data_IF_083157912574
#
_entry.id   IF_083157912574
#
_cell.length_a   1.000
_cell.length_b   1.000
_cell.length_c   1.000
_cell.angle_alpha   90.00
_cell.angle_beta   90.00
_cell.angle_gamma   90.00
#
_symmetry.space_group_name_H-M   'P 1'
#
loop_
_entity.id
_entity.type
_entity.pdbx_description
1 polymer ?
#
# COMPACT_ATOMS: atom_id res chain seq x y z
N UNK A 1 0.90 -27.25 -22.74
CA UNK A 1 2.15 -26.56 -21.83
C UNK A 1 2.28 -25.13 -21.47
N UNK A 2 0.98 -25.14 -20.05
CA UNK A 2 0.89 -23.58 -19.75
C UNK A 2 1.27 -23.68 -18.79
N UNK A 3 1.45 -24.65 -17.44
CA UNK A 3 2.76 -24.26 -16.60
C UNK A 3 4.32 -23.54 -16.55
N UNK A 4 4.52 -23.01 -17.94
CA UNK A 4 5.28 -23.22 -18.83
C UNK A 4 5.87 -21.80 -18.31
N UNK A 5 5.58 -21.02 -17.85
CA UNK A 5 5.65 -18.76 -17.87
C UNK A 5 5.48 -18.99 -16.77
N UNK A 6 4.40 -18.73 -16.00
CA UNK A 6 4.04 -18.62 -14.56
C UNK A 6 4.90 -19.21 -13.38
N UNK A 7 5.13 -20.56 -13.63
CA UNK A 7 6.22 -20.78 -12.82
C UNK A 7 7.44 -20.68 -12.91
N UNK A 8 7.84 -20.60 -14.33
CA UNK A 8 9.05 -19.47 -14.49
C UNK A 8 9.37 -17.97 -14.15
N UNK A 9 8.24 -17.02 -14.27
CA UNK A 9 8.55 -15.91 -13.62
C UNK A 9 8.29 -15.93 -11.72
N UNK A 10 7.46 -16.74 -11.60
CA UNK A 10 7.66 -17.07 -10.12
C UNK A 10 8.79 -17.64 -9.55
N UNK A 11 9.44 -18.43 -10.34
CA UNK A 11 11.18 -18.76 -9.62
C UNK A 11 11.93 -17.88 -9.88
N UNK A 12 11.58 -16.96 -10.91
CA UNK A 12 13.10 -15.91 -11.37
C UNK A 12 12.13 -14.70 -10.40
N UNK A 13 11.72 -14.31 -9.96
CA UNK A 13 10.93 -13.23 -8.67
C UNK A 13 11.13 -13.79 -7.34
N UNK A 14 10.97 -15.19 -6.75
CA UNK A 14 11.64 -15.79 -5.79
C UNK A 14 13.24 -15.10 -5.32
N UNK A 15 14.17 -16.11 -6.69
CA UNK A 15 15.75 -15.37 -6.59
C UNK A 15 15.75 -14.52 -6.54
N UNK A 16 14.84 -13.21 -6.96
CA UNK A 16 14.96 -12.22 -7.05
C UNK A 16 15.26 -11.41 -5.59
N UNK A 17 14.98 -12.19 -4.63
CA UNK A 17 15.16 -11.25 -3.38
C UNK A 17 16.64 -11.74 -2.80
N UNK A 18 17.77 -12.15 -3.66
CA UNK A 18 18.85 -12.25 -3.45
C UNK A 18 19.72 -11.53 -4.80
N UNK A 19 19.12 -11.10 -5.68
CA UNK A 19 19.66 -10.44 -6.64
C UNK A 19 18.92 -9.64 -7.60
N UNK A 20 18.43 -8.56 -7.25
CA UNK A 20 17.46 -8.16 -8.29
C UNK A 20 17.56 -7.71 -9.61
N UNK A 21 18.93 -6.69 -9.28
CA UNK A 21 19.51 -6.13 -10.82
C UNK A 21 19.52 -7.10 -12.10
N UNK A 22 20.06 -8.76 -11.83
CA UNK A 22 20.51 -9.63 -12.09
C UNK A 22 19.10 -10.16 -12.98
N UNK A 23 18.18 -10.27 -11.96
CA UNK A 23 16.58 -10.69 -12.29
C UNK A 23 15.75 -9.90 -13.74
N UNK A 24 16.19 -8.75 -13.33
CA UNK A 24 15.04 -8.21 -14.21
C UNK A 24 15.94 -8.02 -15.46
N UNK A 25 17.17 -7.97 -15.52
CA UNK A 25 17.65 -8.38 -16.70
C UNK A 25 17.30 -9.52 -17.77
N UNK A 26 17.70 -10.88 -16.89
CA UNK A 26 17.02 -12.05 -17.05
C UNK A 26 15.65 -12.68 -17.59
N UNK A 27 14.38 -11.74 -16.74
CA UNK A 27 13.08 -11.77 -17.69
C UNK A 27 13.15 -11.02 -18.43
N UNK A 28 13.63 -9.81 -18.67
CA UNK A 28 13.32 -8.72 -19.88
C UNK A 28 14.25 -9.86 -21.22
N UNK A 29 15.39 -10.40 -21.16
CA UNK A 29 15.61 -10.95 -21.89
C UNK A 29 14.92 -12.21 -22.24
N UNK A 30 14.08 -13.03 -21.37
CA UNK A 30 13.12 -14.23 -21.51
C UNK A 30 12.18 -13.79 -22.27
N UNK A 31 11.78 -12.72 -21.55
CA UNK A 31 10.45 -12.07 -22.40
C UNK A 31 10.59 -11.94 -23.94
N UNK A 32 11.84 -10.96 -24.35
CA UNK A 32 12.17 -11.10 -25.84
C UNK A 32 12.25 -12.38 -26.34
N UNK A 33 12.81 -13.32 -25.68
CA UNK A 33 13.81 -14.68 -26.45
C UNK A 33 12.07 -15.46 -26.50
N UNK A 34 11.18 -15.47 -25.54
CA UNK A 34 9.73 -16.29 -25.86
C UNK A 34 8.74 -15.86 -26.52
N UNK A 35 8.67 -14.26 -26.92
CA UNK A 35 7.70 -13.25 -27.70
C UNK A 35 6.80 -13.15 -26.48
N UNK A 36 6.77 -13.23 -25.22
CA UNK A 36 6.18 -12.29 -24.23
C UNK A 36 6.17 -11.06 -24.15
N UNK A 37 4.50 -10.77 -23.70
CA UNK A 37 5.03 -9.20 -23.35
C UNK A 37 5.66 -9.14 -22.54
N UNK A 38 6.11 -7.51 -22.08
CA UNK A 38 6.88 -6.95 -21.02
C UNK A 38 6.72 -7.79 -19.68
N UNK A 39 7.76 -7.56 -18.98
CA UNK A 39 8.01 -8.19 -17.50
C UNK A 39 6.83 -7.69 -16.45
N UNK A 40 6.53 -6.07 -16.74
CA UNK A 40 5.71 -5.41 -15.76
C UNK A 40 4.26 -5.83 -16.38
N UNK A 41 3.67 -6.09 -17.76
CA UNK A 41 2.74 -6.39 -18.22
C UNK A 41 2.22 -8.16 -17.96
N UNK A 42 3.11 -8.77 -17.97
CA UNK A 42 3.14 -10.23 -17.48
C UNK A 42 3.00 -9.92 -15.72
N UNK A 43 3.63 -9.18 -14.83
CA UNK A 43 3.33 -8.85 -13.33
C UNK A 43 2.57 -8.35 -12.84
N UNK A 44 1.49 -7.39 -13.90
CA UNK A 44 -0.24 -7.08 -13.82
C UNK A 44 -1.13 -8.41 -13.96
N UNK A 45 -0.68 -9.32 -15.13
CA UNK A 45 -2.01 -9.65 -15.47
C UNK A 45 -1.51 -11.39 -14.21
N UNK A 46 -0.72 -11.78 -14.34
CA UNK A 46 -0.34 -12.69 -12.93
C UNK A 46 -0.47 -12.46 -11.34
N UNK A 47 -0.25 -11.04 -11.45
CA UNK A 47 -0.67 -10.44 -10.05
C UNK A 47 -2.16 -10.37 -9.91
N UNK A 48 -3.03 -9.96 -10.82
CA UNK A 48 -4.59 -10.66 -10.79
C UNK A 48 -4.72 -11.67 -10.50
N UNK A 49 -4.38 -12.66 -11.22
CA UNK A 49 -4.46 -14.20 -10.82
C UNK A 49 -4.42 -14.35 -9.78
N UNK A 50 -3.48 -14.16 -9.13
CA UNK A 50 -2.81 -14.10 -7.50
C UNK A 50 -3.91 -13.58 -6.52
N UNK A 51 -4.45 -12.64 -7.14
CA UNK A 51 -5.35 -11.69 -6.20
C UNK A 51 -6.76 -12.60 -6.58
N UNK A 52 -7.18 -13.10 -7.44
CA UNK A 52 -8.49 -14.09 -7.75
C UNK A 52 -8.41 -15.28 -6.42
N UNK A 53 -6.97 -15.55 -6.41
CA UNK A 53 -7.02 -17.41 -6.13
C UNK A 53 -7.42 -17.46 -4.86
N UNK A 54 -6.31 -15.99 -4.44
CA UNK A 54 -6.15 -15.38 -2.75
C UNK A 54 -7.71 -15.33 -2.30
N UNK A 55 -8.32 -14.50 -2.91
CA UNK A 55 -9.73 -14.55 -2.97
C UNK A 55 -10.75 -15.95 -2.71
N UNK A 56 -9.94 -16.62 -3.69
CA UNK A 56 -10.79 -18.08 -3.46
C UNK A 56 -10.35 -18.95 -2.68
N UNK A 57 -9.52 -18.44 -1.38
CA UNK A 57 -9.14 -19.74 -0.13
C UNK A 57 -8.10 -20.56 -0.37
N UNK A 58 -7.16 -19.80 -1.21
CA UNK A 58 -6.00 -20.03 -1.81
C UNK A 58 -4.58 -19.70 -0.67
N UNK A 59 -3.37 -20.91 -0.15
CA UNK A 59 -2.81 -20.92 0.61
C UNK A 59 -1.77 -19.69 1.18
N UNK A 60 -1.21 -19.03 2.45
CA UNK A 60 -0.75 -17.74 2.62
C UNK A 60 0.92 -17.60 1.20
N UNK A 61 1.07 -18.55 1.16
CA UNK A 61 2.67 -18.88 0.61
C UNK A 61 2.45 -17.71 -0.72
N UNK A 62 0.93 -17.52 -1.17
CA UNK A 62 1.02 -16.32 -2.51
C UNK A 62 0.84 -14.97 -2.09
N UNK A 63 1.04 -14.70 -0.66
CA UNK A 63 1.45 -12.69 -0.32
C UNK A 63 2.90 -12.86 -0.85
N UNK A 64 3.76 -13.57 -0.37
CA UNK A 64 5.00 -12.38 -0.74
C UNK A 64 5.27 -12.78 -2.38
N UNK A 65 4.63 -13.83 -3.11
CA UNK A 65 4.46 -14.01 -5.01
C UNK A 65 3.50 -12.78 -5.00
N UNK A 66 2.83 -12.40 -4.47
CA UNK A 66 1.95 -11.32 -5.00
C UNK A 66 2.84 -9.66 -4.76
N UNK A 67 3.87 -9.59 -3.28
CA UNK A 67 4.47 -8.19 -3.40
C UNK A 67 5.78 -8.71 -4.36
N UNK A 68 6.53 -9.43 -4.69
CA UNK A 68 7.40 -9.41 -5.47
C UNK A 68 6.61 -8.86 -7.25
N UNK A 69 5.53 -9.58 -7.58
CA UNK A 69 4.92 -9.19 -8.73
C UNK A 69 4.67 -7.45 -8.73
N UNK A 70 3.40 -7.05 -7.62
CA UNK A 70 3.69 -5.33 -7.42
C UNK A 70 4.98 -4.70 -7.53
N UNK A 71 6.03 -5.07 -7.16
CA UNK A 71 7.36 -4.36 -7.15
C UNK A 71 7.71 -4.64 -8.47
N UNK A 72 8.21 -5.85 -9.17
CA UNK A 72 8.04 -5.66 -10.55
C UNK A 72 7.19 -5.20 -11.53
N UNK A 73 5.86 -4.87 -11.19
CA UNK A 73 5.10 -4.23 -12.18
C UNK A 73 5.38 -2.82 -12.22
N UNK A 74 6.42 -2.08 -11.68
CA UNK A 74 7.06 -0.87 -11.99
C UNK A 74 5.48 -0.18 -12.15
N UNK A 75 5.65 0.62 -12.95
CA UNK A 75 4.78 1.80 -13.35
C UNK A 75 3.34 1.10 -13.23
N UNK A 76 3.28 -0.10 -14.12
CA UNK A 76 1.84 -0.50 -14.77
C UNK A 76 1.37 -1.00 -12.92
N UNK A 77 1.48 -1.33 -12.24
CA UNK A 77 1.18 -1.82 -10.63
C UNK A 77 -0.07 -0.90 -10.50
N UNK A 78 -0.22 0.45 -11.39
CA UNK A 78 -1.64 0.80 -11.08
C UNK A 78 -2.42 0.10 -11.67
N UNK A 79 -2.35 -0.65 -12.48
CA UNK A 79 -3.52 -1.50 -13.00
C UNK A 79 -3.68 -2.73 -12.16
N UNK A 80 -3.19 -2.97 -11.06
CA UNK A 80 -3.29 -3.95 -10.02
C UNK A 80 -4.66 -2.97 -8.81
N UNK A 81 -4.55 -1.89 -8.51
CA UNK A 81 -5.21 -1.32 -7.24
C UNK A 81 -6.55 -1.63 -7.51
N UNK A 82 -6.91 -1.75 -8.34
CA UNK A 82 -8.69 -2.22 -8.17
C UNK A 82 -9.09 -3.45 -7.50
N UNK A 83 -8.27 -4.67 -8.07
CA UNK A 83 -8.02 -6.00 -7.87
C UNK A 83 -7.32 -5.99 -6.15
N UNK A 84 -6.25 -5.09 -6.24
CA UNK A 84 -6.20 -5.53 -4.33
C UNK A 84 -6.95 -4.66 -3.49
N UNK A 85 -7.59 -3.56 -3.91
CA UNK A 85 -9.04 -3.12 -2.86
C UNK A 85 -9.97 -3.83 -3.15
N UNK A 86 -10.33 -4.89 -4.24
CA UNK A 86 -11.06 -5.92 -3.69
C UNK A 86 -10.77 -7.05 -2.88
N UNK A 87 -9.65 -7.14 -3.08
CA UNK A 87 -9.06 -8.47 -1.47
C UNK A 87 -9.15 -8.00 -0.92
N UNK A 88 -8.73 -6.40 -0.21
CA UNK A 88 -9.02 -5.56 0.68
C UNK A 88 -10.33 -5.72 1.31
N UNK A 89 -11.16 -5.59 0.55
CA UNK A 89 -12.49 -5.55 0.71
C UNK A 89 -13.08 -6.92 1.58
N UNK A 90 -12.49 -8.35 0.67
CA UNK A 90 -12.58 -9.26 0.81
C UNK A 90 -12.04 -9.62 2.31
N UNK A 91 -11.34 -9.52 2.44
CA UNK A 91 -10.03 -9.68 4.02
C UNK A 91 -10.95 -8.83 4.63
N UNK A 92 -12.42 -8.23 5.05
CA UNK A 92 -13.08 -7.77 5.72
C UNK A 92 -14.22 -8.96 6.08
N UNK A 93 -14.17 -10.17 5.37
CA UNK A 93 -14.80 -11.25 5.99
C UNK A 93 -13.50 -12.08 6.85
N UNK A 94 -12.29 -11.89 6.28
CA UNK A 94 -11.18 -12.80 6.98
C UNK A 94 -10.04 -11.94 7.24
N UNK A 95 -10.31 -10.94 8.72
CA UNK A 95 -9.20 -9.93 9.20
C UNK A 95 -7.88 -10.67 9.42
N UNK A 96 -7.35 -12.08 9.23
CA UNK A 96 -6.16 -12.67 9.30
C UNK A 96 -5.34 -12.17 7.84
N UNK A 97 -6.32 -11.74 6.81
CA UNK A 97 -5.76 -11.37 6.06
C UNK A 97 -5.83 -9.90 5.70
N UNK A 98 -6.32 -8.84 6.24
CA UNK A 98 -5.91 -7.54 6.49
C UNK A 98 -5.02 -7.27 6.27
N UNK A 99 -3.51 -7.26 7.26
CA UNK A 99 -2.62 -7.07 7.23
C UNK A 99 -1.23 -7.06 6.29
N UNK A 100 -1.76 -8.29 5.32
CA UNK A 100 -1.23 -8.61 4.32
C UNK A 100 -1.71 -8.10 2.86
N UNK A 101 -3.07 -7.92 3.33
CA UNK A 101 -3.73 -7.26 1.72
C UNK A 101 -3.61 -5.28 1.69
N UNK A 102 -3.01 -5.36 3.13
CA UNK A 102 -3.04 -3.19 3.37
C UNK A 102 -1.75 -3.45 2.59
N UNK A 103 -0.54 -4.12 3.36
CA UNK A 103 1.04 -4.01 2.76
C UNK A 103 1.33 -3.81 1.33
N UNK A 104 0.44 -4.61 0.35
CA UNK A 104 0.51 -5.20 -0.50
C UNK A 104 -0.12 -3.97 -1.48
N UNK A 105 -1.30 -3.49 -0.96
CA UNK A 105 -2.25 -1.62 -1.75
C UNK A 105 -0.90 -0.39 -0.99
N UNK A 106 -0.11 -0.80 -0.20
CA UNK A 106 0.77 0.07 0.34
C UNK A 106 2.27 0.18 -0.75
N UNK A 107 2.49 -1.38 -0.73
CA UNK A 107 3.40 -0.95 -2.04
C UNK A 107 3.35 -0.33 -3.66
N UNK A 108 1.62 -1.13 -4.50
CA UNK A 108 1.02 -0.42 -5.00
C UNK A 108 1.38 0.55 -4.91
N UNK A 109 0.90 1.60 -3.95
CA UNK A 109 0.63 2.87 -3.97
C UNK A 109 1.67 3.93 -3.85
N UNK A 110 3.11 3.10 -3.70
CA UNK A 110 4.01 3.93 -3.64
C UNK A 110 4.75 4.41 -4.65
N UNK A 111 4.25 4.86 -5.57
CA UNK A 111 3.84 5.37 -7.34
C UNK A 111 4.01 7.23 -6.55
N UNK A 112 5.02 7.58 -7.98
CA UNK A 112 4.37 9.36 -7.36
C UNK A 112 3.27 9.95 -8.29
N UNK A 113 2.43 8.87 -9.17
CA UNK A 113 1.16 9.73 -9.54
C UNK A 113 0.14 8.56 -9.38
N UNK A 114 -0.69 8.69 -8.44
CA UNK A 114 -1.67 8.01 -8.22
C UNK A 114 -2.89 8.63 -9.16
N UNK A 115 -3.44 7.85 -9.92
CA UNK A 115 -4.77 8.78 -10.94
C UNK A 115 -5.89 9.07 -9.45
N UNK A 116 -6.18 10.04 -9.97
CA UNK A 116 -7.42 10.66 -9.06
C UNK A 116 -8.61 9.66 -8.89
N UNK A 117 -8.74 9.54 -9.80
CA UNK A 117 -10.07 8.57 -9.93
C UNK A 117 -10.06 7.13 -9.01
N UNK A 118 -8.93 7.04 -8.34
CA UNK A 118 -8.73 5.88 -7.40
C UNK A 118 -8.68 6.30 -5.77
N UNK A 119 -8.82 8.01 -5.51
CA UNK A 119 -8.72 8.41 -4.57
C UNK A 119 -9.94 8.27 -3.77
N UNK A 120 -11.60 8.11 -4.29
CA UNK A 120 -12.99 8.12 -3.52
C UNK A 120 -12.86 6.25 -3.27
N UNK A 121 -12.63 5.26 -3.77
CA UNK A 121 -12.17 4.03 -3.64
C UNK A 121 -11.42 3.54 -2.35
N UNK A 122 -10.24 4.12 -2.69
CA UNK A 122 -9.43 3.99 -1.80
C UNK A 122 -9.89 4.69 -0.57
N UNK A 123 -10.01 5.83 -0.50
CA UNK A 123 -10.19 6.67 1.07
C UNK A 123 -11.70 5.50 1.89
N UNK A 124 -12.67 5.19 0.80
CA UNK A 124 -13.81 4.51 1.19
C UNK A 124 -13.12 3.04 1.57
N UNK A 125 -12.50 2.50 1.37
CA UNK A 125 -11.84 1.02 1.89
C UNK A 125 -10.78 1.39 2.99
N UNK A 126 -9.89 2.57 3.27
CA UNK A 126 -9.05 2.27 4.34
C UNK A 126 -9.62 3.40 5.72
N UNK A 127 -10.78 3.90 5.35
CA UNK A 127 -10.84 4.63 6.65
C UNK A 127 -11.81 3.36 7.56
N UNK A 128 -12.55 2.18 7.51
CA UNK A 128 -12.91 1.18 8.44
C UNK A 128 -11.46 0.66 8.82
N UNK A 129 -10.73 0.67 7.66
CA UNK A 129 -9.49 -0.05 9.04
C UNK A 129 -8.40 1.15 9.44
N UNK A 130 -8.26 2.60 9.84
CA UNK A 130 -8.27 3.32 10.20
C UNK A 130 -8.10 2.88 11.89
N UNK A 131 -9.67 2.61 12.29
CA UNK A 131 -10.10 1.93 13.52
C UNK A 131 -10.07 0.71 14.08
N UNK A 132 -9.35 0.08 13.04
CA UNK A 132 -8.42 -1.36 13.17
C UNK A 132 -7.78 -1.80 13.79
N UNK A 133 -7.28 -3.33 13.45
CA UNK A 133 -5.85 -3.89 14.20
C UNK A 133 -4.90 -3.50 12.96
N UNK A 134 -5.28 -3.37 11.66
CA UNK A 134 -4.17 -3.10 10.69
C UNK A 134 -4.14 -0.95 10.59
N UNK A 135 -4.59 -0.31 11.39
CA UNK A 135 -4.67 0.96 11.48
C UNK A 135 -3.29 1.66 10.83
N UNK A 136 -1.92 0.88 11.20
CA UNK A 136 -0.75 1.20 10.55
C UNK A 136 -0.52 1.16 9.60
N UNK A 137 -1.20 0.19 8.79
CA UNK A 137 -0.89 0.11 7.61
C UNK A 137 -2.02 0.71 6.62
N UNK A 138 -3.00 1.26 7.43
CA UNK A 138 -4.01 2.15 6.78
C UNK A 138 -3.41 2.95 6.34
N UNK A 139 -2.93 3.94 7.55
CA UNK A 139 -2.52 5.08 7.90
C UNK A 139 -1.15 5.30 6.67
N UNK A 140 -0.37 4.21 6.19
CA UNK A 140 0.48 4.32 5.06
C UNK A 140 0.00 4.21 3.88
N UNK A 141 -0.93 3.63 3.86
CA UNK A 141 -1.62 4.04 2.46
C UNK A 141 -2.62 4.54 2.10
N UNK A 142 -2.68 5.66 3.33
CA UNK A 142 -3.68 7.16 3.65
C UNK A 142 -2.34 8.35 2.95
N UNK A 143 -1.47 8.11 3.85
CA UNK A 143 -0.03 8.74 3.90
C UNK A 143 0.83 8.99 2.44
N UNK A 144 0.61 7.40 1.59
CA UNK A 144 1.06 7.44 0.22
C UNK A 144 0.24 8.16 -0.99
N UNK A 145 -0.95 7.85 -0.57
CA UNK A 145 -2.17 8.36 -1.54
C UNK A 145 -2.19 10.45 -0.95
N UNK A 146 -1.48 10.56 -0.27
CA UNK A 146 -1.85 11.94 -0.57
C UNK A 146 -0.48 12.52 -0.40
N UNK A 147 0.86 11.70 -0.55
CA UNK A 147 2.06 12.50 -1.03
C UNK A 147 2.18 12.41 -2.22
N UNK A 148 1.21 11.41 -2.92
CA UNK A 148 1.51 11.05 -4.43
C UNK A 148 0.56 11.67 -5.18
N UNK A 149 -0.34 12.19 -4.84
CA UNK A 149 -1.47 12.89 -5.78
C UNK A 149 -1.14 13.86 -6.09
N UNK A 150 -1.29 14.53 -7.38
CA UNK A 150 -1.22 15.92 -7.39
C UNK A 150 -2.08 16.71 -6.95
N UNK A 151 -3.16 16.21 -6.61
CA UNK A 151 -4.32 16.87 -6.22
C UNK A 151 -4.49 17.18 -5.01
N UNK A 152 -4.14 18.61 -4.87
CA UNK A 152 -4.56 19.56 -3.78
C UNK A 152 -4.77 18.81 -2.59
N UNK A 153 -4.09 18.99 -0.96
CA UNK A 153 -4.74 18.15 0.11
C UNK A 153 -6.28 17.73 -0.11
N UNK A 154 -6.82 16.77 -0.26
CA UNK A 154 -8.04 16.33 -0.13
C UNK A 154 -8.83 17.30 1.26
N UNK A 155 -9.73 17.75 0.75
CA UNK A 155 -10.50 17.95 2.31
C UNK A 155 -10.91 16.84 2.41
N UNK A 156 -10.13 15.53 3.02
CA UNK A 156 -10.11 14.46 3.69
C UNK A 156 -11.51 14.98 4.43
N UNK A 157 -12.19 13.69 4.35
CA UNK A 157 -13.86 14.01 4.64
C UNK A 157 -13.65 14.02 6.32
N UNK A 158 -15.13 15.04 6.75
CA UNK A 158 -14.80 14.69 8.09
C UNK A 158 -14.88 13.65 8.85
N UNK A 159 -15.01 12.15 8.67
CA UNK A 159 -14.63 10.87 8.57
C UNK A 159 -13.05 10.78 8.90
N UNK A 160 -12.27 11.06 8.01
CA UNK A 160 -10.77 11.12 8.26
C UNK A 160 -10.25 11.63 8.79
N UNK A 161 -10.78 13.38 9.17
CA UNK A 161 -10.17 14.00 9.70
C UNK A 161 -10.52 13.93 11.51
N UNK A 162 -11.57 13.28 11.56
CA UNK A 162 -12.23 12.76 12.80
C UNK A 162 -10.61 10.91 13.01
N UNK A 163 -11.10 10.34 12.73
CA UNK A 163 -10.52 9.42 12.33
C UNK A 163 -8.44 9.48 12.68
N UNK A 164 -7.95 10.63 12.10
CA UNK A 164 -6.78 11.04 11.86
C UNK A 164 -6.86 11.78 13.63
N UNK A 165 -7.22 12.58 14.36
CA UNK A 165 -7.57 13.26 15.31
C UNK A 165 -7.43 12.21 16.76
N UNK A 166 -8.08 11.41 16.50
CA UNK A 166 -7.98 9.74 17.24
C UNK A 166 -7.10 9.18 17.14
N UNK A 167 -6.20 8.86 16.19
CA UNK A 167 -4.83 7.95 15.90
C UNK A 167 -3.77 9.31 16.38
N UNK A 168 -4.20 10.17 16.82
CA UNK A 168 -2.87 10.73 17.23
C UNK A 168 -2.77 10.95 18.87
N UNK A 169 -3.61 10.60 19.31
CA UNK A 169 -3.88 9.55 20.56
C UNK A 169 -4.00 8.19 21.20
N UNK A 170 -3.06 7.97 20.18
CA UNK A 170 -3.29 6.05 19.75
C UNK A 170 -2.08 5.41 20.80
N UNK A 171 -2.74 4.58 21.49
CA UNK A 171 -1.81 3.32 22.32
C UNK A 171 -0.18 3.44 21.61
N UNK A 172 -0.31 3.07 20.59
CA UNK A 172 1.04 2.78 19.81
C UNK A 172 1.44 3.64 19.47
N UNK A 173 2.85 4.01 19.77
CA UNK A 173 3.69 5.22 19.49
C UNK A 173 4.26 5.01 17.53
N UNK A 174 3.72 4.23 17.15
CA UNK A 174 4.32 3.94 15.47
C UNK A 174 2.86 4.57 15.14
N UNK A 175 1.69 4.54 15.48
CA UNK A 175 0.73 5.03 15.09
C UNK A 175 0.71 5.83 15.18
N UNK A 176 1.17 6.64 16.50
CA UNK A 176 0.87 8.37 16.23
C UNK A 176 1.85 9.14 15.21
N UNK A 177 3.29 8.24 15.32
CA UNK A 177 4.19 9.17 14.83
C UNK A 177 3.59 8.99 13.49
N UNK A 178 3.32 8.23 13.10
CA UNK A 178 2.45 8.19 11.28
C UNK A 178 1.76 9.10 11.56
N UNK A 179 0.43 9.11 11.93
CA UNK A 179 -0.93 9.70 12.33
C UNK A 179 -0.09 11.87 12.11
N UNK A 180 0.81 11.43 13.14
CA UNK A 180 1.32 13.03 12.92
C UNK A 180 1.92 13.36 11.15
N UNK A 181 2.52 12.21 10.71
CA UNK A 181 3.08 12.74 9.42
C UNK A 181 1.99 12.89 8.43
N UNK A 182 0.47 11.96 8.73
CA UNK A 182 -0.81 12.51 8.22
C UNK A 182 -1.30 13.84 8.38
N UNK A 183 -1.16 14.06 9.25
CA UNK A 183 -2.28 15.34 9.79
C UNK A 183 -2.47 16.68 9.10
N UNK A 184 -0.83 16.76 8.67
CA UNK A 184 -1.01 18.30 7.50
C UNK A 184 -1.97 18.46 6.75
N UNK A 185 -2.02 17.16 6.08
CA UNK A 185 -2.68 16.89 4.76
C UNK A 185 -4.09 16.19 4.84
N UNK A 186 -4.40 16.27 6.15
CA UNK A 186 -5.95 15.54 6.60
C UNK A 186 -6.62 16.35 7.24
N UNK A 187 -6.16 17.24 8.01
CA UNK A 187 -6.65 18.14 8.95
C UNK A 187 -6.70 19.76 8.64
N UNK A 188 -7.39 20.52 9.36
CA UNK A 188 -7.58 21.89 8.99
C UNK A 188 -6.32 22.48 9.44
N UNK A 189 -5.87 23.57 9.22
CA UNK A 189 -4.53 23.88 9.50
C UNK A 189 -4.37 24.11 10.93
N UNK A 190 -5.44 24.53 11.99
CA UNK A 190 -5.23 25.00 13.65
C UNK A 190 -5.48 23.79 13.85
N UNK A 191 -6.45 22.56 13.59
CA UNK A 191 -6.44 21.31 14.09
C UNK A 191 -5.54 20.27 13.87
N UNK A 192 -4.65 20.53 12.65
CA UNK A 192 -3.07 20.15 12.85
C UNK A 192 -1.68 20.40 13.90
N UNK A 193 -1.81 21.57 13.51
CA UNK A 193 -1.02 22.25 14.52
C UNK A 193 -1.53 21.97 15.97
N UNK A 194 -2.69 22.00 16.59
CA UNK A 194 -2.73 22.04 17.90
C UNK A 194 -2.37 20.59 18.16
N UNK A 195 -2.91 19.59 17.24
CA UNK A 195 -2.55 18.00 17.55
C UNK A 195 -1.32 17.69 17.37
N UNK A 196 -0.61 18.89 16.82
CA UNK A 196 0.94 17.93 16.72
C UNK A 196 2.00 18.79 18.05
N UNK A 197 1.46 20.31 18.32
CA UNK A 197 2.20 20.85 19.38
C UNK A 197 2.35 19.84 20.91
N UNK A 198 1.10 19.59 20.75
CA UNK A 198 0.70 18.60 21.91
C UNK A 198 1.74 16.91 22.06
N UNK A 199 2.05 16.65 20.61
CA UNK A 199 2.76 15.51 20.34
C UNK A 199 4.39 16.09 20.45
N UNK A 200 4.98 16.79 20.42
CA UNK A 200 6.16 17.26 21.17
C UNK A 200 6.68 17.14 22.42
N UNK A 201 6.07 16.74 23.48
CA UNK A 201 6.13 16.28 24.78
C UNK A 201 5.56 14.79 24.58
N UNK A 202 5.73 14.11 23.69
CA UNK A 202 5.35 12.57 23.72
C UNK A 202 6.31 11.91 24.40
N UNK A 203 6.34 10.81 25.36
CA UNK A 203 7.24 9.71 25.61
C UNK A 203 8.06 9.40 24.67
N UNK A 204 7.34 8.70 23.63
CA UNK A 204 8.23 8.29 22.48
C UNK A 204 8.99 9.48 21.67
N UNK A 205 10.21 9.22 21.26
CA UNK A 205 11.16 10.24 20.91
C UNK A 205 10.76 10.20 19.06
N UNK A 206 10.57 9.12 18.44
CA UNK A 206 9.99 8.86 16.99
C UNK A 206 8.75 9.83 16.90
N UNK A 207 7.50 9.43 18.16
CA UNK A 207 6.39 10.53 17.79
C UNK A 207 6.83 12.37 17.59
N UNK A 208 7.97 12.17 18.68
CA UNK A 208 8.34 13.73 18.93
C UNK A 208 8.82 14.13 17.78
N UNK A 209 9.52 13.56 16.67
CA UNK A 209 10.17 13.86 15.69
C UNK A 209 9.50 13.78 14.74
N UNK A 210 8.75 12.92 14.17
CA UNK A 210 7.95 12.77 13.43
C UNK A 210 6.40 14.27 13.50
N UNK A 211 6.34 14.89 14.95
CA UNK A 211 5.54 16.36 15.06
C UNK A 211 6.37 17.25 14.67
N UNK A 212 7.12 17.40 15.18
CA UNK A 212 8.36 18.36 14.54
C UNK A 212 8.88 18.56 13.63
N UNK A 213 8.59 17.64 12.43
CA UNK A 213 9.07 17.68 10.98
C UNK A 213 7.42 17.77 10.37
N UNK A 214 6.36 17.33 10.95
CA UNK A 214 4.98 18.20 10.08
C UNK A 214 4.39 19.71 10.89
N UNK A 215 5.02 20.20 12.03
CA UNK A 215 4.95 21.86 11.66
C UNK A 215 5.85 22.39 11.28
#
# INVERSE_FOLDING_TARGET
MELSVKELLCTCLALASHAPRKVDLLLGHLAHVLGLPGVEELCVVYGKDIVQDLSNDWPHSRWDMLRELVLHAGHRRIDMIPSLLALLNASQRRPEWQPQAAAVLELALALPDVPGQYMPPLLHTLLPLLDGKVRLAALRCLHRLLTNSATSPLQAGVEVSAAIVSLLEDEKAEVRAMACRVAPACLPPVAATRGLTRRLDDVAVEVRIAAAHAL
#
